data_IF_269632584764
#
_entry.id   IF_269632584764
#
_cell.length_a   1.000
_cell.length_b   1.000
_cell.length_c   1.000
_cell.angle_alpha   90.00
_cell.angle_beta   90.00
_cell.angle_gamma   90.00
#
_symmetry.space_group_name_H-M   'P 1'
#
loop_
_entity.id
_entity.type
_entity.pdbx_description
1 polymer ?
#
# COMPACT_ATOMS: atom_id res chain seq x y z
N UNK A 1 -41.32 -42.66 -25.37
CA UNK A 1 -41.14 -41.71 -24.03
C UNK A 1 -39.61 -42.04 -23.21
N UNK A 2 -38.78 -42.59 -23.87
CA UNK A 2 -37.53 -43.54 -23.22
C UNK A 2 -36.47 -43.10 -23.31
N UNK A 3 -36.01 -42.17 -24.71
CA UNK A 3 -34.82 -41.58 -25.33
C UNK A 3 -34.54 -40.51 -24.45
N UNK A 4 -35.21 -39.23 -24.06
CA UNK A 4 -35.31 -38.47 -23.50
C UNK A 4 -34.41 -38.39 -22.03
N UNK A 5 -34.60 -39.58 -21.19
CA UNK A 5 -34.75 -39.84 -19.76
C UNK A 5 -33.21 -40.72 -19.92
N UNK A 6 -32.65 -41.61 -20.75
CA UNK A 6 -31.72 -42.03 -21.20
C UNK A 6 -30.20 -40.57 -21.45
N UNK A 7 -30.72 -39.72 -22.50
CA UNK A 7 -29.69 -38.81 -22.62
C UNK A 7 -29.69 -37.83 -21.57
N UNK A 8 -30.67 -37.68 -20.82
CA UNK A 8 -30.48 -36.95 -19.50
C UNK A 8 -29.56 -37.79 -18.05
N UNK A 9 -29.66 -38.97 -17.97
CA UNK A 9 -28.70 -39.65 -17.53
C UNK A 9 -27.59 -39.73 -17.89
N UNK A 10 -27.14 -39.82 -19.06
CA UNK A 10 -26.04 -39.68 -19.76
C UNK A 10 -25.30 -38.39 -19.60
N UNK A 11 -26.24 -37.24 -19.85
CA UNK A 11 -25.49 -35.94 -19.23
C UNK A 11 -25.21 -35.81 -17.59
N UNK A 12 -25.97 -36.08 -16.62
CA UNK A 12 -26.00 -35.84 -15.50
C UNK A 12 -24.73 -36.62 -14.86
N UNK A 13 -24.57 -38.08 -15.89
CA UNK A 13 -22.99 -38.95 -15.45
C UNK A 13 -21.82 -38.20 -15.74
N UNK A 14 -22.09 -37.57 -16.90
CA UNK A 14 -20.85 -36.37 -18.02
C UNK A 14 -20.45 -35.35 -16.73
N UNK A 15 -21.84 -34.98 -16.47
CA UNK A 15 -21.74 -34.06 -15.30
C UNK A 15 -20.74 -34.19 -13.89
N UNK A 16 -21.54 -35.80 -13.59
CA UNK A 16 -20.55 -36.06 -12.05
C UNK A 16 -19.03 -36.16 -12.30
N UNK A 17 -18.64 -36.82 -13.41
CA UNK A 17 -17.70 -37.52 -14.24
C UNK A 17 -16.22 -35.80 -13.85
N UNK A 18 -16.73 -34.85 -14.31
CA UNK A 18 -16.19 -33.17 -14.40
C UNK A 18 -16.18 -32.88 -13.19
N UNK A 19 -17.46 -33.33 -11.82
CA UNK A 19 -17.05 -33.04 -10.91
C UNK A 19 -16.66 -33.57 -10.00
N UNK A 20 -15.44 -34.68 -10.32
CA UNK A 20 -14.22 -35.16 -9.89
C UNK A 20 -13.71 -34.37 -9.43
N UNK A 21 -13.14 -34.75 -7.94
CA UNK A 21 -12.22 -34.28 -7.04
C UNK A 21 -11.08 -33.14 -7.56
N UNK A 22 -10.37 -34.12 -8.24
CA UNK A 22 -8.97 -33.75 -9.15
C UNK A 22 -8.80 -32.83 -10.25
N UNK A 23 -9.99 -32.75 -10.56
CA UNK A 23 -10.21 -31.81 -11.73
C UNK A 23 -10.47 -30.04 -11.35
N UNK A 24 -11.32 -30.27 -10.53
CA UNK A 24 -11.84 -28.65 -9.26
C UNK A 24 -10.01 -28.77 -8.65
N UNK A 25 -9.12 -29.76 -8.36
CA UNK A 25 -8.42 -29.19 -7.23
C UNK A 25 -7.18 -28.94 -7.96
N UNK A 26 -7.09 -29.48 -8.84
CA UNK A 26 -6.33 -29.09 -10.45
C UNK A 26 -6.63 -27.67 -10.48
N UNK A 27 -7.93 -27.59 -10.99
CA UNK A 27 -8.32 -25.90 -11.76
C UNK A 27 -7.90 -24.63 -10.59
N UNK A 28 -8.37 -25.32 -9.35
CA UNK A 28 -8.42 -24.84 -8.05
C UNK A 28 -6.89 -24.00 -7.50
N UNK A 29 -6.34 -25.35 -8.33
CA UNK A 29 -5.20 -24.83 -7.63
C UNK A 29 -4.03 -24.05 -8.75
N UNK A 30 -4.56 -24.53 -10.06
CA UNK A 30 -3.93 -23.59 -10.81
C UNK A 30 -4.26 -21.90 -10.94
N UNK A 31 -5.67 -21.43 -10.56
CA UNK A 31 -5.99 -20.49 -10.58
C UNK A 31 -5.13 -19.69 -9.47
N UNK A 32 -4.95 -20.18 -8.55
CA UNK A 32 -3.78 -19.60 -7.11
C UNK A 32 -2.58 -19.24 -7.67
N UNK A 33 -1.82 -19.78 -8.82
CA UNK A 33 -0.74 -19.33 -9.44
C UNK A 33 -0.99 -18.49 -10.42
N UNK A 34 -1.61 -18.34 -11.04
CA UNK A 34 -2.44 -17.63 -12.20
C UNK A 34 -2.73 -16.10 -11.75
N UNK A 35 -3.54 -16.22 -10.34
CA UNK A 35 -3.28 -15.29 -9.59
C UNK A 35 -2.53 -13.89 -8.90
N UNK A 36 -1.12 -14.68 -8.33
CA UNK A 36 0.27 -14.32 -8.47
C UNK A 36 0.94 -13.80 -9.74
N UNK A 37 0.81 -14.67 -10.72
CA UNK A 37 1.17 -14.03 -11.78
C UNK A 37 1.17 -13.20 -12.13
N UNK A 38 -0.57 -12.72 -12.09
CA UNK A 38 -1.19 -11.43 -12.93
C UNK A 38 -1.24 -10.51 -11.87
N UNK A 39 -1.08 -10.84 -10.73
CA UNK A 39 -0.59 -9.70 -9.32
C UNK A 39 0.92 -9.50 -9.81
N UNK A 40 1.56 -9.83 -9.81
CA UNK A 40 3.32 -9.29 -10.48
C UNK A 40 3.43 -8.75 -11.79
N UNK A 41 2.80 -9.26 -13.02
CA UNK A 41 2.78 -8.53 -14.39
C UNK A 41 1.99 -7.66 -14.83
N UNK A 42 0.75 -7.88 -13.88
CA UNK A 42 0.04 -6.65 -14.62
C UNK A 42 -0.07 -5.49 -13.25
N UNK A 43 0.57 -5.39 -12.18
CA UNK A 43 0.52 -4.37 -11.45
C UNK A 43 2.03 -4.07 -11.16
N UNK A 44 3.08 -4.87 -11.40
CA UNK A 44 4.00 -4.04 -11.13
C UNK A 44 4.33 -3.93 -10.19
N UNK A 45 4.00 -4.40 -8.59
CA UNK A 45 4.47 -3.90 -7.55
C UNK A 45 5.25 -4.54 -6.85
N UNK A 46 6.67 -4.50 -6.55
CA UNK A 46 7.66 -5.50 -5.55
C UNK A 46 7.07 -5.49 -4.34
N UNK A 47 6.97 -6.38 -3.73
CA UNK A 47 6.01 -7.05 -2.43
C UNK A 47 6.72 -6.34 -0.99
N UNK A 48 7.29 -5.52 -1.64
CA UNK A 48 7.90 -4.60 -0.49
C UNK A 48 6.71 -3.21 0.14
N UNK A 49 5.46 -3.29 -0.49
CA UNK A 49 4.37 -2.17 -0.24
C UNK A 49 3.05 -3.28 0.60
N UNK A 50 2.87 -4.05 1.19
CA UNK A 50 1.93 -5.03 1.51
C UNK A 50 2.26 -5.37 2.77
N UNK A 51 1.82 -4.22 3.72
CA UNK A 51 1.45 -4.00 5.37
C UNK A 51 2.00 -3.84 6.43
N UNK A 52 1.06 -2.62 6.77
CA UNK A 52 1.86 -1.77 7.55
C UNK A 52 3.02 -0.79 7.75
N UNK A 53 3.49 -0.43 6.92
CA UNK A 53 5.01 -0.15 6.50
C UNK A 53 5.08 1.53 6.00
N UNK A 54 3.98 1.93 6.09
CA UNK A 54 3.43 3.21 5.38
C UNK A 54 4.47 4.74 6.65
N UNK A 55 4.25 4.45 7.83
CA UNK A 55 4.18 5.25 9.04
C UNK A 55 6.16 5.40 9.50
N UNK A 56 6.15 3.92 9.52
CA UNK A 56 7.19 3.59 9.17
C UNK A 56 8.62 3.83 8.69
N UNK A 57 8.47 4.18 7.36
CA UNK A 57 9.22 4.48 5.96
C UNK A 57 8.81 5.97 6.09
N UNK A 58 7.43 6.48 6.19
CA UNK A 58 7.58 8.33 6.24
C UNK A 58 8.49 8.64 7.84
N UNK A 59 8.55 8.02 8.63
CA UNK A 59 9.34 8.52 10.29
C UNK A 59 10.91 7.89 9.41
N UNK A 60 11.07 7.04 9.14
CA UNK A 60 12.78 6.36 8.86
C UNK A 60 12.70 7.48 7.75
N UNK A 61 12.55 7.57 6.73
CA UNK A 61 12.78 8.68 5.62
C UNK A 61 12.70 10.32 6.11
N UNK A 62 11.84 10.84 7.20
CA UNK A 62 12.00 12.03 7.72
C UNK A 62 13.11 11.86 8.66
N UNK A 63 13.43 10.76 9.36
CA UNK A 63 14.58 11.13 10.18
C UNK A 63 15.73 11.11 9.42
N UNK A 64 16.07 10.20 8.51
CA UNK A 64 17.35 10.24 7.22
C UNK A 64 17.60 11.16 6.87
N UNK A 65 16.78 11.99 6.31
CA UNK A 65 16.95 13.79 5.81
C UNK A 65 17.51 14.22 6.71
N UNK A 66 16.64 14.16 7.75
CA UNK A 66 16.92 15.92 8.61
C UNK A 66 18.53 15.53 9.22
N UNK A 67 18.62 14.06 9.28
CA UNK A 67 20.28 14.02 9.81
C UNK A 67 21.23 14.40 8.73
N UNK A 68 21.08 14.17 7.93
CA UNK A 68 22.05 14.18 6.56
C UNK A 68 21.85 15.43 6.00
N UNK A 69 20.63 16.32 5.78
CA UNK A 69 20.44 18.04 5.51
C UNK A 69 21.09 18.38 6.32
N UNK A 70 20.95 18.11 7.16
CA UNK A 70 21.43 19.18 8.60
C UNK A 70 22.87 19.22 9.13
N UNK A 71 23.58 17.88 8.92
CA UNK A 71 24.78 17.68 8.99
C UNK A 71 25.17 18.35 7.58
N UNK A 72 25.08 17.88 6.83
CA UNK A 72 25.38 18.72 5.41
C UNK A 72 25.12 20.30 5.48
N UNK A 73 24.49 20.85 6.31
CA UNK A 73 23.90 22.06 6.13
C UNK A 73 25.30 23.07 6.93
N UNK A 74 25.45 22.08 8.59
CA UNK A 74 26.46 22.74 9.47
C UNK A 74 27.54 22.42 8.58
N UNK A 75 28.23 21.45 8.42
CA UNK A 75 29.74 21.38 7.40
C UNK A 75 29.56 21.87 6.33
N UNK A 76 29.07 22.33 5.93
CA UNK A 76 28.95 23.53 4.94
C UNK A 76 29.64 24.90 5.30
N UNK A 77 28.51 25.40 6.07
CA UNK A 77 28.47 26.77 7.19
C UNK A 77 29.98 26.85 7.64
N UNK A 78 30.22 25.50 7.95
CA UNK A 78 31.77 25.70 9.25
C UNK A 78 32.89 26.11 8.57
N UNK A 79 32.65 25.78 6.88
CA UNK A 79 33.90 26.09 5.76
C UNK A 79 33.68 27.51 5.42
N UNK A 80 33.29 28.63 6.23
CA UNK A 80 32.97 29.69 5.81
C UNK A 80 33.09 30.79 7.11
N UNK A 81 32.48 30.31 7.97
CA UNK A 81 32.21 30.70 8.99
C UNK A 81 32.58 29.83 10.71
N UNK A 82 32.91 30.28 11.41
CA UNK A 82 33.89 29.75 12.57
C UNK A 82 32.93 29.89 13.90
N UNK A 83 32.06 30.67 14.07
CA UNK A 83 31.43 31.03 15.22
C UNK A 83 30.50 30.26 15.45
N UNK A 84 30.09 29.34 16.41
CA UNK A 84 29.49 28.58 16.91
C UNK A 84 27.68 29.08 17.01
N UNK A 85 27.88 30.12 17.59
CA UNK A 85 26.70 30.86 17.69
C UNK A 85 25.46 30.79 16.51
N UNK A 86 26.98 31.12 14.91
CA UNK A 86 25.84 31.40 13.75
C UNK A 86 25.55 30.17 13.13
N UNK A 87 26.46 28.92 14.06
CA UNK A 87 25.96 27.89 12.41
C UNK A 87 24.70 27.58 13.72
N UNK A 88 24.56 27.80 14.72
CA UNK A 88 23.45 27.06 15.72
C UNK A 88 22.24 27.69 15.32
N UNK A 89 22.13 29.03 14.77
CA UNK A 89 21.28 29.69 13.81
C UNK A 89 20.43 28.88 13.02
N UNK A 90 21.69 28.82 12.16
CA UNK A 90 21.50 28.41 10.87
C UNK A 90 20.90 27.20 11.06
N UNK A 91 21.41 26.43 11.97
CA UNK A 91 21.15 24.88 11.65
C UNK A 91 19.90 24.92 11.98
N UNK A 92 19.17 25.78 13.18
CA UNK A 92 18.18 25.44 13.65
C UNK A 92 16.63 26.14 12.75
N UNK A 93 17.54 27.16 12.09
CA UNK A 93 16.61 27.84 10.83
C UNK A 93 15.88 26.72 9.85
N UNK A 94 17.39 26.00 9.00
CA UNK A 94 17.06 25.08 8.48
C UNK A 94 16.64 23.51 8.76
N UNK A 95 16.45 23.55 9.81
CA UNK A 95 15.64 22.00 10.88
C UNK A 95 14.49 22.85 10.49
N UNK A 96 14.12 24.19 10.85
CA UNK A 96 12.34 24.63 10.97
C UNK A 96 11.97 24.38 9.29
N UNK A 97 12.53 24.77 8.63
CA UNK A 97 12.59 24.79 7.40
C UNK A 97 12.43 23.83 6.29
N UNK A 98 13.42 22.94 6.90
CA UNK A 98 13.40 21.11 6.09
C UNK A 98 12.14 20.32 6.73
N UNK A 99 12.11 20.95 8.09
CA UNK A 99 10.55 20.34 8.65
C UNK A 99 9.22 20.53 8.37
N UNK A 100 9.37 21.64 7.70
CA UNK A 100 7.87 22.46 7.08
C UNK A 100 8.32 21.56 5.55
N UNK A 101 9.00 21.68 5.03
CA UNK A 101 9.50 21.65 3.89
C UNK A 101 8.72 20.15 3.23
N UNK A 102 9.20 19.13 4.15
CA UNK A 102 9.38 17.22 3.97
C UNK A 102 7.21 17.26 4.07
N UNK A 103 7.60 17.95 5.94
CA UNK A 103 5.75 17.25 5.98
C UNK A 103 4.87 18.00 4.82
N UNK A 104 5.06 18.92 4.26
CA UNK A 104 4.28 19.67 2.91
C UNK A 104 4.47 18.17 1.86
N UNK A 105 5.86 18.23 1.16
CA UNK A 105 6.02 17.23 0.54
C UNK A 105 5.55 16.01 0.30
N UNK A 106 5.42 15.45 2.33
CA UNK A 106 4.91 14.36 2.07
C UNK A 106 3.33 13.94 1.98
N UNK A 107 2.70 15.92 2.81
CA UNK A 107 0.87 15.62 2.19
C UNK A 107 0.29 15.38 1.21
N UNK A 108 1.48 16.31 0.12
CA UNK A 108 1.30 16.25 -1.17
C UNK A 108 1.26 15.24 -1.98
N UNK A 109 2.51 14.08 -1.74
CA UNK A 109 2.66 13.10 -2.64
C UNK A 109 1.78 12.15 -2.12
N UNK A 110 1.44 11.81 -0.71
CA UNK A 110 0.07 11.20 -0.34
C UNK A 110 -1.38 11.33 -1.04
N UNK A 111 -1.11 12.75 -0.82
CA UNK A 111 -2.71 13.35 -1.76
C UNK A 111 -2.95 12.82 -2.69
N UNK A 112 -1.64 13.20 -3.60
CA UNK A 112 -1.65 12.91 -5.24
C UNK A 112 -1.82 11.63 -5.56
N UNK A 113 -1.18 10.22 -4.77
CA UNK A 113 -1.29 9.20 -5.12
C UNK A 113 -2.91 8.84 -3.98
N UNK A 114 -3.55 9.24 -3.84
CA UNK A 114 -4.48 8.86 -3.23
C UNK A 114 -5.51 9.07 -4.47
N UNK A 115 -5.25 10.70 -4.66
CA UNK A 115 -6.50 11.67 -6.04
C UNK A 115 -6.06 10.17 -7.26
N UNK A 116 -4.92 9.67 -7.06
CA UNK A 116 -4.50 8.90 -8.51
C UNK A 116 -4.76 7.51 -8.72
N UNK A 117 -5.26 7.08 -7.07
CA UNK A 117 -5.95 5.94 -6.77
C UNK A 117 -7.46 5.61 -6.99
N UNK A 118 -8.14 6.98 -6.60
CA UNK A 118 -9.40 7.27 -6.77
C UNK A 118 -9.74 7.48 -8.39
N UNK A 119 -9.06 7.99 -9.27
CA UNK A 119 -9.32 8.72 -10.39
C UNK A 119 -9.04 7.11 -11.13
N UNK A 120 -8.21 6.09 -11.13
CA UNK A 120 -8.22 4.79 -11.36
C UNK A 120 -9.14 4.09 -11.27
N UNK A 121 -9.84 3.94 -10.11
CA UNK A 121 -10.86 3.29 -9.55
C UNK A 121 -11.92 3.58 -10.31
N UNK A 122 -12.30 5.04 -10.17
CA UNK A 122 -13.57 5.22 -11.52
C UNK A 122 -13.35 4.93 -13.05
N UNK A 123 -11.93 4.77 -13.26
CA UNK A 123 -12.07 4.60 -15.03
C UNK A 123 -11.89 3.34 -15.25
N UNK A 124 -11.89 2.11 -13.85
CA UNK A 124 -12.07 1.01 -14.42
C UNK A 124 -13.44 0.26 -13.40
N UNK A 125 -14.39 1.48 -13.52
CA UNK A 125 -15.98 1.29 -12.94
C UNK A 125 -15.81 0.20 -11.21
N UNK A 126 -14.61 0.49 -10.67
CA UNK A 126 -14.42 -0.02 -9.25
C UNK A 126 -14.84 0.90 -8.27
N UNK A 127 -16.37 1.09 -7.98
CA UNK A 127 -17.22 1.42 -7.29
C UNK A 127 -16.77 1.74 -5.82
N UNK A 128 -16.43 2.55 -5.68
CA UNK A 128 -15.97 2.68 -3.69
C UNK A 128 -17.17 1.76 -2.98
N UNK A 129 -17.01 0.36 -1.92
CA UNK A 129 -17.83 -0.60 -1.64
C UNK A 129 -19.15 -0.44 -2.38
N UNK A 130 -19.64 -1.42 -2.80
CA UNK A 130 -20.66 -1.73 -3.19
C UNK A 130 -21.77 -2.19 -1.82
N UNK A 131 -23.03 -2.05 -1.93
CA UNK A 131 -23.64 -2.44 -1.42
C UNK A 131 -23.39 -4.36 -1.60
N UNK A 132 -23.63 -5.47 -0.69
CA UNK A 132 -23.09 -6.85 -0.56
C UNK A 132 -23.88 -7.65 -1.78
N UNK A 133 -24.73 -7.09 -2.21
CA UNK A 133 -26.23 -7.50 -3.30
C UNK A 133 -25.23 -7.22 -4.32
N UNK A 134 -24.58 -5.90 -4.29
CA UNK A 134 -23.88 -5.34 -5.64
C UNK A 134 -22.86 -6.39 -5.96
N UNK A 135 -21.89 -6.31 -4.78
CA UNK A 135 -20.60 -7.21 -5.22
C UNK A 135 -21.14 -8.54 -5.48
N UNK A 136 -21.64 -9.55 -4.79
CA UNK A 136 -22.31 -10.41 -5.17
C UNK A 136 -23.03 -10.75 -6.74
N UNK A 137 -23.50 -9.86 -7.06
CA UNK A 137 -23.67 -9.33 -8.55
C UNK A 137 -22.60 -9.36 -9.32
N UNK A 138 -21.55 -8.66 -8.60
CA UNK A 138 -20.36 -8.73 -9.66
C UNK A 138 -19.41 -9.92 -9.81
N UNK A 139 -19.53 -10.63 -8.51
CA UNK A 139 -18.75 -12.21 -8.65
C UNK A 139 -19.60 -12.97 -9.71
N UNK A 140 -20.94 -12.88 -9.43
CA UNK A 140 -21.71 -14.12 -10.74
C UNK A 140 -21.63 -13.32 -11.80
N UNK A 141 -21.53 -11.91 -12.53
CA UNK A 141 -21.24 -11.71 -13.78
C UNK A 141 -19.83 -11.91 -14.21
N UNK A 142 -18.74 -12.20 -13.24
CA UNK A 142 -17.80 -12.85 -13.78
C UNK A 142 -17.35 -14.28 -13.66
N UNK A 143 -17.99 -15.06 -12.81
CA UNK A 143 -18.33 -16.77 -13.43
C UNK A 143 -18.98 -16.64 -14.82
N UNK A 144 -20.28 -15.87 -14.82
CA UNK A 144 -20.54 -15.85 -16.13
C UNK A 144 -19.48 -15.31 -17.01
N UNK A 145 -18.77 -14.43 -16.87
CA UNK A 145 -17.54 -13.88 -18.01
C UNK A 145 -16.55 -15.25 -18.18
N UNK A 146 -16.38 -16.07 -17.55
CA UNK A 146 -15.71 -17.75 -17.72
C UNK A 146 -16.29 -18.63 -18.23
N UNK A 147 -17.99 -19.06 -18.82
CA UNK A 147 -18.46 -19.50 -18.81
C UNK A 147 -19.41 -20.33 -18.14
N UNK A 148 -19.49 -19.58 -16.95
CA UNK A 148 -20.57 -20.72 -16.32
C UNK A 148 -21.94 -19.91 -16.30
N UNK A 149 -22.89 -20.43 -16.38
CA UNK A 149 -24.26 -20.74 -16.33
C UNK A 149 -24.71 -19.51 -14.96
N UNK A 150 -25.46 -19.12 -15.06
CA UNK A 150 -26.36 -18.03 -14.23
C UNK A 150 -26.43 -18.96 -12.62
N UNK A 151 -27.36 -19.43 -13.03
CA UNK A 151 -27.58 -20.58 -11.95
C UNK A 151 -26.21 -21.47 -10.84
N UNK A 152 -25.19 -22.03 -12.07
CA UNK A 152 -23.83 -22.27 -11.16
C UNK A 152 -22.87 -21.36 -10.44
N UNK A 153 -22.69 -19.88 -11.20
CA UNK A 153 -22.57 -18.72 -11.14
C UNK A 153 -22.41 -18.16 -9.76
N UNK A 154 -24.05 -18.42 -9.50
CA UNK A 154 -24.74 -17.74 -8.17
C UNK A 154 -24.21 -18.97 -6.87
N UNK A 155 -24.59 -19.99 -7.52
CA UNK A 155 -23.90 -21.17 -6.52
C UNK A 155 -22.56 -21.06 -5.96
N UNK A 156 -21.87 -20.94 -7.01
CA UNK A 156 -20.01 -20.60 -6.42
C UNK A 156 -20.21 -19.24 -5.68
N UNK A 157 -21.00 -18.53 -5.95
CA UNK A 157 -20.76 -16.96 -5.07
C UNK A 157 -20.94 -16.98 -3.90
N UNK A 158 -22.31 -17.47 -3.79
CA UNK A 158 -22.79 -17.83 -2.47
C UNK A 158 -21.98 -18.75 -1.67
N UNK A 159 -21.32 -19.94 -2.05
CA UNK A 159 -20.52 -20.58 -1.14
C UNK A 159 -19.02 -19.97 -0.93
N UNK A 160 -18.71 -19.37 -1.65
CA UNK A 160 -17.31 -18.46 -1.87
C UNK A 160 -18.01 -17.01 -0.35
N UNK A 161 -19.41 -16.88 -0.65
CA UNK A 161 -19.80 -15.71 0.39
C UNK A 161 -20.03 -16.26 1.91
N UNK A 162 -20.56 -17.39 2.06
CA UNK A 162 -20.97 -18.35 3.33
C UNK A 162 -18.84 -18.29 4.42
N UNK A 163 -18.14 -18.60 3.01
CA UNK A 163 -16.91 -19.66 3.71
C UNK A 163 -16.09 -18.36 3.99
N UNK A 164 -16.02 -17.17 3.44
CA UNK A 164 -15.32 -15.73 3.70
C UNK A 164 -15.96 -14.64 4.53
N UNK A 165 -17.51 -14.82 5.07
CA UNK A 165 -18.24 -14.51 6.19
C UNK A 165 -17.69 -14.87 7.83
N UNK A 166 -16.85 -16.20 7.66
CA UNK A 166 -16.55 -16.94 8.19
C UNK A 166 -15.04 -15.86 8.90
N UNK A 167 -14.40 -15.04 8.16
CA UNK A 167 -13.28 -14.94 8.09
C UNK A 167 -13.43 -13.44 7.88
N UNK A 168 -13.98 -12.74 9.18
CA UNK A 168 -14.27 -11.13 9.28
C UNK A 168 -14.00 -10.55 8.19
N UNK A 169 -15.02 -9.95 7.31
CA UNK A 169 -15.14 -8.71 6.46
C UNK A 169 -14.08 -8.38 5.68
N UNK A 170 -14.01 -9.01 4.54
CA UNK A 170 -13.63 -8.88 3.18
C UNK A 170 -14.35 -8.34 2.34
N UNK A 171 -14.35 -7.28 1.57
CA UNK A 171 -15.31 -6.54 0.71
C UNK A 171 -14.54 -7.37 -0.73
N UNK A 172 -15.12 -7.72 -1.48
CA UNK A 172 -14.78 -8.94 -2.46
C UNK A 172 -14.32 -7.64 -3.44
N UNK A 173 -14.60 -6.98 -3.73
CA UNK A 173 -13.56 -5.85 -4.46
C UNK A 173 -12.26 -5.95 -4.32
N UNK A 174 -11.62 -6.39 -3.09
CA UNK A 174 -10.49 -6.58 -2.69
C UNK A 174 -9.36 -7.05 -3.14
N UNK A 175 -10.06 -8.47 -3.88
CA UNK A 175 -9.38 -9.58 -4.80
C UNK A 175 -8.89 -9.07 -5.99
N UNK A 176 -9.58 -8.36 -6.68
CA UNK A 176 -9.43 -7.63 -7.77
C UNK A 176 -8.23 -6.63 -7.98
N UNK A 177 -7.17 -6.86 -7.22
CA UNK A 177 -6.09 -5.75 -7.32
C UNK A 177 -5.96 -4.18 -7.37
N UNK A 178 -7.48 -3.71 -6.52
CA UNK A 178 -7.18 -2.81 -5.84
C UNK A 178 -7.61 -2.98 -4.25
N UNK A 179 -5.96 -2.62 -3.51
CA UNK A 179 -6.10 -2.45 -2.72
C UNK A 179 -6.64 -1.51 -2.26
N UNK A 180 -7.78 -0.68 -1.63
CA UNK A 180 -8.12 -0.31 -0.84
C UNK A 180 -7.18 -0.43 0.49
N UNK A 181 -5.73 -0.35 0.30
CA UNK A 181 -5.13 -0.11 2.00
C UNK A 181 -5.33 1.36 1.97
N UNK A 182 -6.05 1.27 3.02
CA UNK A 182 -6.68 2.12 3.64
C UNK A 182 -5.72 3.32 3.82
N UNK A 183 -6.13 4.18 2.72
CA UNK A 183 -4.74 5.12 2.24
C UNK A 183 -4.85 6.22 3.55
N UNK A 184 -3.61 5.70 3.83
CA UNK A 184 -2.68 6.23 5.20
C UNK A 184 -2.90 7.75 4.86
N UNK A 185 -3.48 8.20 6.02
CA UNK A 185 -4.32 10.16 5.98
C UNK A 185 -3.15 11.02 5.63
N UNK A 186 -3.31 11.71 4.23
CA UNK A 186 -1.91 12.63 3.80
C UNK A 186 -1.55 13.49 5.19
N UNK A 187 -2.23 13.86 5.94
CA UNK A 187 -2.08 14.62 7.16
C UNK A 187 -1.08 13.82 8.11
N UNK A 188 -1.44 12.70 8.61
CA UNK A 188 -0.57 11.49 9.19
C UNK A 188 0.94 11.66 8.54
N UNK A 189 0.73 11.16 7.28
CA UNK A 189 2.23 11.25 6.86
C UNK A 189 2.81 12.48 6.61
N UNK A 190 2.54 13.78 6.37
CA UNK A 190 3.24 14.92 6.66
C UNK A 190 3.84 15.61 8.48
N UNK A 191 3.33 14.70 9.27
CA UNK A 191 3.04 14.75 10.52
C UNK A 191 4.25 14.25 10.87
N UNK A 192 4.06 12.96 10.48
CA UNK A 192 5.00 12.10 11.26
C UNK A 192 6.51 12.31 10.34
N UNK A 193 6.36 12.64 8.85
CA UNK A 193 7.92 12.71 8.37
C UNK A 193 8.34 14.10 8.86
N UNK A 194 7.32 15.19 8.86
CA UNK A 194 7.94 16.31 9.65
C UNK A 194 8.66 16.37 10.87
N UNK A 195 7.81 15.86 11.56
CA UNK A 195 8.36 15.65 12.93
C UNK A 195 9.59 14.81 13.23
N UNK A 196 9.83 13.90 12.19
CA UNK A 196 10.52 12.60 12.40
C UNK A 196 11.96 13.58 12.44
N UNK A 197 11.76 14.01 11.27
CA UNK A 197 12.80 15.13 10.61
C UNK A 197 13.15 16.55 11.00
N UNK A 198 12.19 16.94 12.11
CA UNK A 198 12.62 18.18 12.89
C UNK A 198 13.65 17.29 14.17
N UNK A 199 13.14 16.23 14.73
CA UNK A 199 13.64 15.51 16.20
C UNK A 199 15.13 15.24 15.95
N UNK A 200 15.33 14.39 14.89
CA UNK A 200 16.70 13.72 13.95
C UNK A 200 17.25 15.04 13.93
N UNK A 201 16.83 15.94 13.19
CA UNK A 201 17.89 17.37 12.72
C UNK A 201 18.59 18.00 13.75
N UNK A 202 17.85 17.66 15.73
CA UNK A 202 18.61 17.97 16.64
C UNK A 202 19.91 17.86 16.64
N UNK A 203 20.05 16.50 17.01
CA UNK A 203 21.33 15.57 16.81
C UNK A 203 22.57 16.70 16.43
N UNK A 204 22.49 16.94 14.85
CA UNK A 204 23.72 18.14 14.38
C UNK A 204 23.98 19.37 15.21
N UNK A 205 22.91 19.54 15.48
CA UNK A 205 22.77 21.04 15.95
C UNK A 205 23.78 21.27 17.33
N UNK A 206 22.66 20.44 18.41
CA UNK A 206 22.97 20.13 19.71
C UNK A 206 24.76 20.44 19.99
N UNK A 207 25.54 19.95 19.31
CA UNK A 207 27.08 20.30 19.56
C UNK A 207 27.18 21.87 19.67
N UNK A 208 26.81 22.54 18.72
CA UNK A 208 27.25 23.98 18.40
C UNK A 208 26.50 24.55 19.81
N UNK A 209 25.83 24.04 20.33
CA UNK A 209 25.12 24.95 21.93
C UNK A 209 25.88 25.06 22.80
N UNK A 210 27.01 24.19 22.89
CA UNK A 210 27.03 23.89 23.87
C UNK A 210 29.19 24.04 23.77
N UNK A 211 29.75 23.50 22.82
CA UNK A 211 30.69 23.23 22.58
C UNK A 211 31.41 24.88 21.32
N UNK A 212 32.91 24.89 21.34
CA UNK A 212 33.47 25.57 20.33
C UNK A 212 33.63 25.04 19.42
N UNK A 213 33.42 25.54 18.18
CA UNK A 213 33.14 25.11 16.97
C UNK A 213 33.79 24.18 16.15
N UNK A 214 34.96 24.02 16.17
CA UNK A 214 36.01 22.65 15.91
C UNK A 214 35.36 21.46 16.33
N UNK A 215 35.29 21.29 18.05
CA UNK A 215 35.10 20.28 18.76
C UNK A 215 33.19 19.87 18.46
N UNK A 216 32.49 21.18 18.08
CA UNK A 216 31.08 20.60 17.98
C UNK A 216 31.25 19.82 16.41
N UNK A 217 31.66 20.31 15.36
CA UNK A 217 31.29 19.96 14.51
C UNK A 217 32.03 18.25 14.18
N UNK A 218 33.01 17.90 14.75
CA UNK A 218 33.39 16.70 14.77
C UNK A 218 32.72 15.90 15.44
N UNK A 219 31.71 16.60 16.64
CA UNK A 219 31.04 15.81 17.74
C UNK A 219 29.56 15.49 16.15
N UNK A 220 29.49 16.68 15.69
CA UNK A 220 28.20 16.41 15.30
C UNK A 220 28.10 15.17 13.80
N UNK A 221 29.65 14.97 13.50
CA UNK A 221 29.84 13.21 11.93
C UNK A 221 29.54 12.63 12.97
N UNK A 222 30.00 12.35 14.39
CA UNK A 222 30.60 11.38 14.76
C UNK A 222 29.34 10.87 15.36
N UNK A 223 27.98 11.78 15.88
CA UNK A 223 26.85 11.51 16.60
C UNK A 223 25.76 11.03 15.71
#
# INVERSE_FOLDING_TARGET
ADESVEDLAIQAGNISDMATSETWTRIASDERLHIERVKKEVLGMEGWEMGGGGGVRDVVFGANDGLVSILALVAGIYGAITESHLILIAGVAGAIAGAISMGAGAYLSSKSEKEVTEKEGERKGISKRGTPEEEREKLVRFYQARGFKRQEAEAVTDRVALEMESRAAYTIGEEIGLTSEESWPPIKAATLTGLSFAVVSVIPIMPFAVMEVTPAVITAVIA
#
